data_IF_613562810864
#
_entry.id   IF_613562810864
#
_cell.length_a   1.000
_cell.length_b   1.000
_cell.length_c   1.000
_cell.angle_alpha   90.00
_cell.angle_beta   90.00
_cell.angle_gamma   90.00
#
_symmetry.space_group_name_H-M   'P 1'
#
loop_
_entity.id
_entity.type
_entity.pdbx_description
1 polymer ?
#
# COMPACT_ATOMS: atom_id res chain seq x y z
N UNK A 1 -32.83 -18.75 54.27
CA UNK A 1 -32.50 -17.52 53.10
C UNK A 1 -31.48 -17.70 52.93
N UNK A 2 -31.02 -18.45 51.34
CA UNK A 2 -29.75 -18.72 51.52
C UNK A 2 -29.61 -17.86 50.01
N UNK A 3 -29.10 -16.66 49.96
CA UNK A 3 -28.98 -15.49 48.70
C UNK A 3 -27.96 -16.14 48.15
N UNK A 4 -27.93 -16.64 46.99
CA UNK A 4 -27.71 -16.82 45.63
C UNK A 4 -26.69 -15.73 44.77
N UNK A 5 -25.75 -15.67 45.01
CA UNK A 5 -25.33 -14.57 44.68
C UNK A 5 -24.71 -14.86 42.77
N UNK A 6 -25.32 -14.50 41.87
CA UNK A 6 -24.63 -14.64 40.86
C UNK A 6 -23.76 -13.68 40.45
N UNK A 7 -22.55 -14.04 40.42
CA UNK A 7 -21.50 -13.59 39.46
C UNK A 7 -21.74 -13.66 37.96
N UNK A 8 -21.82 -12.59 37.33
CA UNK A 8 -22.03 -12.29 36.22
C UNK A 8 -20.68 -12.16 35.65
N UNK A 9 -19.74 -13.24 35.50
CA UNK A 9 -18.54 -12.42 34.63
C UNK A 9 -18.60 -11.95 33.81
N UNK A 10 -19.13 -10.68 33.20
CA UNK A 10 -18.53 -9.57 31.96
C UNK A 10 -17.13 -10.35 31.28
N UNK A 11 -17.28 -11.21 30.65
CA UNK A 11 -16.18 -11.68 29.55
C UNK A 11 -16.28 -10.40 28.52
N UNK A 12 -15.78 -9.56 28.46
CA UNK A 12 -15.28 -8.60 27.62
C UNK A 12 -14.53 -9.45 26.56
N UNK A 13 -14.77 -9.68 25.34
CA UNK A 13 -14.38 -9.77 24.40
C UNK A 13 -13.74 -8.33 23.73
N UNK A 14 -12.55 -8.43 23.93
CA UNK A 14 -11.61 -7.44 23.68
C UNK A 14 -11.25 -7.54 22.11
N UNK A 15 -12.38 -6.95 21.23
CA UNK A 15 -12.47 -7.29 19.72
C UNK A 15 -11.48 -6.20 19.32
N UNK A 16 -10.20 -7.05 18.84
CA UNK A 16 -9.20 -5.99 18.37
C UNK A 16 -9.47 -5.51 16.97
N UNK A 17 -9.15 -4.70 16.43
CA UNK A 17 -9.61 -3.94 15.51
C UNK A 17 -8.26 -4.12 14.47
N UNK A 18 -8.69 -4.95 13.38
CA UNK A 18 -8.01 -5.34 12.55
C UNK A 18 -8.20 -4.60 11.21
N UNK A 19 -6.89 -3.64 10.66
CA UNK A 19 -7.55 -3.49 8.96
C UNK A 19 -7.28 -4.34 7.91
N UNK A 20 -6.13 -4.80 7.68
CA UNK A 20 -5.65 -5.84 7.24
C UNK A 20 -6.07 -7.22 7.06
N UNK A 21 -6.63 -7.82 5.77
CA UNK A 21 -6.70 -9.07 5.00
C UNK A 21 -5.24 -9.30 4.64
N UNK A 22 -3.86 -9.65 5.25
CA UNK A 22 -2.92 -9.49 4.72
C UNK A 22 -2.24 -10.94 4.35
N UNK A 23 -1.42 -11.14 3.00
CA UNK A 23 -0.20 -12.25 2.75
C UNK A 23 0.65 -11.55 3.32
N UNK A 24 1.36 -12.72 3.90
CA UNK A 24 2.92 -12.56 3.80
C UNK A 24 3.36 -13.57 3.30
N UNK A 25 4.86 -13.47 2.67
CA UNK A 25 5.63 -14.26 1.96
C UNK A 25 6.91 -13.85 1.97
N UNK A 26 7.66 -14.67 2.56
CA UNK A 26 9.16 -14.77 2.60
C UNK A 26 9.53 -16.01 1.95
N UNK A 27 10.41 -15.17 0.89
CA UNK A 27 11.31 -16.25 -0.24
C UNK A 27 12.83 -15.95 0.19
N UNK A 28 13.38 -17.39 0.85
CA UNK A 28 14.28 -17.60 1.15
C UNK A 28 15.35 -18.26 -0.03
N UNK A 29 14.33 -18.51 -1.12
CA UNK A 29 14.82 -19.63 -1.97
C UNK A 29 16.60 -19.08 -2.49
N UNK A 30 16.92 -17.95 -2.42
CA UNK A 30 18.72 -17.39 -2.87
C UNK A 30 19.22 -17.87 -1.75
N UNK A 31 18.64 -18.78 -0.86
CA UNK A 31 19.44 -18.29 0.74
C UNK A 31 20.17 -19.59 0.50
N UNK A 32 21.52 -20.04 0.50
CA UNK A 32 22.04 -21.74 0.63
C UNK A 32 22.12 -21.87 2.01
N UNK A 33 21.18 -22.38 2.70
CA UNK A 33 21.21 -22.96 4.31
C UNK A 33 20.26 -23.92 4.33
N UNK A 34 20.69 -24.87 5.20
CA UNK A 34 19.91 -25.88 5.49
C UNK A 34 18.70 -26.09 6.66
N UNK A 35 18.72 -25.04 7.19
CA UNK A 35 17.68 -24.06 8.63
C UNK A 35 17.00 -23.48 7.77
N UNK A 36 15.69 -23.97 7.34
CA UNK A 36 14.68 -22.79 6.71
C UNK A 36 13.81 -22.49 8.06
N UNK A 37 13.63 -22.82 8.80
CA UNK A 37 12.77 -23.37 10.10
C UNK A 37 12.75 -21.13 10.61
N UNK A 38 13.69 -20.24 10.33
CA UNK A 38 13.60 -19.70 10.99
C UNK A 38 13.06 -18.15 9.87
N UNK A 39 13.06 -18.76 8.53
CA UNK A 39 12.14 -18.12 7.48
C UNK A 39 10.67 -18.20 7.70
N UNK A 40 10.70 -19.47 7.97
CA UNK A 40 8.91 -19.67 8.45
C UNK A 40 8.70 -19.17 9.30
N UNK A 41 9.55 -18.89 10.81
CA UNK A 41 9.09 -18.01 11.80
C UNK A 41 8.97 -16.84 11.36
N UNK A 42 9.72 -15.97 10.32
CA UNK A 42 9.76 -14.73 10.48
C UNK A 42 7.70 -14.42 9.61
N UNK A 43 8.21 -15.42 8.53
CA UNK A 43 6.67 -15.24 7.48
C UNK A 43 5.49 -15.09 8.72
N UNK A 44 5.74 -16.30 9.60
CA UNK A 44 4.35 -16.39 10.56
C UNK A 44 4.31 -15.51 11.47
N UNK A 45 5.70 -14.68 12.04
CA UNK A 45 5.47 -13.90 12.88
C UNK A 45 5.01 -11.98 11.91
N UNK A 46 5.62 -12.14 11.06
CA UNK A 46 5.04 -11.04 10.00
C UNK A 46 3.46 -10.63 9.74
N UNK A 47 2.89 -12.09 9.16
CA UNK A 47 1.81 -12.27 9.09
C UNK A 47 0.67 -11.79 10.41
N UNK A 48 1.39 -12.58 11.63
CA UNK A 48 0.68 -11.96 12.68
C UNK A 48 0.39 -10.84 13.12
N UNK A 49 1.98 -10.14 12.93
CA UNK A 49 2.04 -8.68 13.11
C UNK A 49 0.80 -7.83 12.68
N UNK A 50 1.17 -8.06 11.04
CA UNK A 50 -0.01 -7.33 10.17
C UNK A 50 -1.17 -7.87 10.05
N UNK A 51 -1.62 -8.60 10.76
CA UNK A 51 -3.46 -8.71 10.92
C UNK A 51 -4.01 -9.01 11.76
N UNK A 52 -3.04 -8.80 13.07
CA UNK A 52 -3.35 -8.65 14.45
C UNK A 52 -2.90 -7.33 15.54
N UNK A 53 -2.47 -6.25 14.32
CA UNK A 53 -2.35 -5.15 14.84
C UNK A 53 -3.77 -4.17 14.75
N UNK A 54 -3.78 -3.20 15.41
CA UNK A 54 -4.73 -2.28 14.91
C UNK A 54 -3.93 -1.09 14.29
N UNK A 55 -3.89 -0.67 13.20
CA UNK A 55 -3.03 0.49 12.63
C UNK A 55 -4.00 1.56 12.41
N UNK A 56 -5.38 1.55 12.60
CA UNK A 56 -6.50 2.66 12.63
C UNK A 56 -7.30 2.02 13.84
N UNK A 57 -8.52 3.58 14.02
CA UNK A 57 -8.71 3.56 15.69
C UNK A 57 -10.23 2.97 15.07
N UNK A 58 -10.38 2.68 14.06
CA UNK A 58 -11.48 2.39 13.24
C UNK A 58 -11.87 0.58 13.38
N UNK A 59 -12.83 0.31 14.08
CA UNK A 59 -13.10 -1.18 14.07
C UNK A 59 -13.56 -1.50 12.45
N UNK A 60 -12.70 -2.33 11.98
CA UNK A 60 -13.59 -2.72 10.66
C UNK A 60 -13.50 -4.06 10.42
N UNK A 61 -15.04 -4.42 9.89
CA UNK A 61 -15.79 -5.58 9.64
C UNK A 61 -14.76 -6.55 8.85
N UNK A 62 -14.83 -7.74 8.82
CA UNK A 62 -14.33 -8.65 8.21
C UNK A 62 -13.77 -8.19 6.59
N UNK A 63 -15.30 -8.30 6.10
CA UNK A 63 -15.15 -8.05 4.90
C UNK A 63 -15.15 -7.04 3.99
N UNK A 64 -14.40 -5.75 4.88
CA UNK A 64 -13.95 -4.27 4.40
C UNK A 64 -12.35 -4.50 4.79
N UNK A 65 -11.96 -5.48 5.71
CA UNK A 65 -9.86 -5.44 5.32
C UNK A 65 -9.87 -4.81 4.21
N UNK A 66 -8.35 -4.34 4.25
CA UNK A 66 -7.86 -3.81 2.94
C UNK A 66 -7.13 -5.13 2.63
N UNK A 67 -7.43 -5.93 1.39
CA UNK A 67 -6.48 -6.96 1.06
C UNK A 67 -4.70 -6.55 0.72
N UNK A 68 -4.25 -6.64 1.19
CA UNK A 68 -2.77 -6.26 1.08
C UNK A 68 -1.93 -7.50 0.80
N UNK A 69 -0.78 -8.09 -0.15
CA UNK A 69 0.30 -8.89 -0.35
C UNK A 69 1.63 -8.07 0.27
N UNK A 70 2.12 -8.96 0.67
CA UNK A 70 4.01 -8.65 1.15
C UNK A 70 4.82 -9.83 0.87
N UNK A 71 5.60 -9.66 0.09
CA UNK A 71 6.72 -10.24 -0.56
C UNK A 71 8.06 -10.13 -0.10
N UNK A 72 8.45 -10.79 0.48
CA UNK A 72 10.16 -10.61 1.44
C UNK A 72 11.03 -11.43 0.63
N UNK A 73 11.77 -11.21 -0.21
CA UNK A 73 12.44 -11.57 -0.91
C UNK A 73 13.89 -11.68 0.09
N UNK A 74 14.35 -12.73 0.53
CA UNK A 74 15.88 -12.66 1.54
C UNK A 74 16.65 -12.54 0.31
N UNK A 75 17.86 -11.56 0.72
CA UNK A 75 19.16 -11.67 -0.53
C UNK A 75 20.39 -12.05 0.27
N UNK A 76 19.98 -11.73 1.74
CA UNK A 76 21.08 -12.15 2.39
C UNK A 76 20.96 -12.78 4.08
N UNK A 77 21.45 -13.31 5.03
CA UNK A 77 21.66 -13.79 6.07
C UNK A 77 22.76 -14.10 6.86
N UNK A 78 22.81 -13.54 7.92
CA UNK A 78 24.28 -13.72 9.01
C UNK A 78 23.63 -13.39 10.21
N UNK A 79 23.82 -14.06 11.15
CA UNK A 79 23.88 -14.05 12.59
C UNK A 79 22.67 -13.10 13.43
N UNK A 80 21.19 -13.50 12.63
CA UNK A 80 19.64 -13.23 12.70
C UNK A 80 19.90 -11.97 12.14
N UNK A 81 20.83 -11.54 11.13
CA UNK A 81 20.83 -10.21 10.19
C UNK A 81 20.42 -10.25 9.02
N UNK A 82 19.17 -9.99 8.58
CA UNK A 82 18.81 -10.00 7.34
C UNK A 82 18.80 -8.97 6.36
N UNK A 83 18.77 -9.03 4.84
CA UNK A 83 18.77 -8.39 4.14
C UNK A 83 17.79 -8.73 2.57
N UNK A 84 16.93 -7.82 2.65
CA UNK A 84 16.31 -8.35 1.44
C UNK A 84 15.26 -7.53 0.68
N UNK A 85 14.66 -7.09 -0.38
CA UNK A 85 14.15 -6.63 -1.05
C UNK A 85 12.29 -7.22 -0.46
N UNK A 86 11.24 -5.95 -0.33
CA UNK A 86 10.05 -6.02 -0.35
C UNK A 86 8.99 -5.26 -1.03
N UNK A 87 8.45 -6.31 -1.34
CA UNK A 87 7.08 -5.83 -2.53
C UNK A 87 6.05 -5.88 -1.79
N UNK A 88 4.72 -4.65 -2.20
CA UNK A 88 3.95 -4.98 -1.49
C UNK A 88 2.75 -4.27 -2.52
N UNK A 89 1.44 -4.83 -2.33
CA UNK A 89 0.56 -5.42 -3.50
C UNK A 89 -0.38 -5.26 -2.95
N UNK A 90 -1.44 -3.76 -2.73
CA UNK A 90 -2.65 -4.12 -2.33
C UNK A 90 -4.00 -3.91 -3.46
N UNK A 91 -5.12 -3.90 -3.13
CA UNK A 91 -6.76 -3.98 -4.09
C UNK A 91 -7.21 -3.45 -3.17
N UNK A 92 -8.34 -2.77 -4.27
CA UNK A 92 -9.55 -2.06 -3.46
C UNK A 92 -10.55 -2.42 -4.29
N UNK A 93 -12.01 -2.94 -3.38
CA UNK A 93 -13.06 -3.72 -3.65
C UNK A 93 -13.54 -2.13 -5.03
N UNK A 94 -14.23 -2.81 -6.07
CA UNK A 94 -15.26 -2.35 -6.46
C UNK A 94 -16.70 -2.16 -6.54
N UNK A 95 -16.78 -0.51 -6.25
CA UNK A 95 -18.80 -0.80 -5.60
C UNK A 95 -19.31 -1.64 -6.88
N UNK A 96 -19.87 -2.71 -6.28
CA UNK A 96 -21.49 -3.70 -6.83
C UNK A 96 -20.57 -4.35 -7.99
N UNK A 97 -19.21 -4.91 -7.72
CA UNK A 97 -18.25 -5.24 -8.71
C UNK A 97 -17.64 -6.72 -7.85
N UNK A 98 -17.30 -7.67 -8.41
CA UNK A 98 -16.11 -8.79 -8.32
C UNK A 98 -14.89 -8.00 -8.35
N UNK A 99 -14.97 -7.43 -8.91
CA UNK A 99 -13.42 -6.78 -9.31
C UNK A 99 -12.58 -6.31 -8.72
N UNK A 100 -11.38 -6.44 -8.22
CA UNK A 100 -10.93 -6.17 -7.40
C UNK A 100 -9.35 -5.03 -7.97
N UNK A 101 -9.33 -3.83 -8.14
CA UNK A 101 -9.23 -3.23 -8.57
C UNK A 101 -7.24 -3.04 -7.89
N UNK A 102 -6.40 -2.86 -8.23
CA UNK A 102 -4.84 -2.81 -7.77
C UNK A 102 -5.08 -1.16 -7.13
N UNK A 103 -4.45 -1.16 -6.08
CA UNK A 103 -3.93 0.05 -5.86
C UNK A 103 -2.50 0.68 -5.39
N UNK A 104 -2.06 -0.18 -4.69
CA UNK A 104 -0.72 -0.07 -4.49
C UNK A 104 0.29 -1.24 -5.03
N UNK A 105 1.29 -0.63 -5.78
CA UNK A 105 2.28 -1.89 -6.79
C UNK A 105 3.90 -1.26 -5.50
N UNK A 106 4.23 -1.30 -4.64
CA UNK A 106 5.75 -0.31 -4.20
C UNK A 106 6.68 -1.45 -3.93
N UNK A 107 7.78 -1.52 -4.48
CA UNK A 107 8.62 -2.25 -4.24
C UNK A 107 10.04 -1.60 -3.95
N UNK A 108 10.43 -1.53 -2.78
CA UNK A 108 11.27 -1.54 -1.23
C UNK A 108 12.91 -2.34 -1.38
N UNK A 109 13.86 -1.45 -1.78
CA UNK A 109 14.72 -2.87 -2.17
C UNK A 109 15.56 -3.09 -1.06
N UNK A 110 16.04 -1.94 -0.24
CA UNK A 110 16.81 -1.46 0.63
C UNK A 110 15.94 -2.01 2.37
N UNK A 111 15.66 -3.48 2.56
CA UNK A 111 15.11 -3.75 3.34
C UNK A 111 16.07 -4.36 4.32
N UNK A 112 16.73 -4.02 5.28
CA UNK A 112 17.55 -4.99 6.35
C UNK A 112 17.23 -4.72 7.91
N UNK A 113 17.06 -5.48 8.29
CA UNK A 113 16.39 -5.45 9.72
C UNK A 113 17.76 -6.68 10.17
N UNK A 114 17.08 -7.08 12.01
CA UNK A 114 17.47 -8.20 12.89
C UNK A 114 16.13 -8.80 13.17
N UNK A 115 16.18 -10.25 13.46
CA UNK A 115 15.02 -11.17 13.65
C UNK A 115 15.66 -12.09 14.48
N UNK A 116 14.88 -12.23 15.57
CA UNK A 116 14.64 -13.37 16.15
C UNK A 116 13.56 -14.23 16.92
N UNK A 117 14.07 -15.49 16.37
CA UNK A 117 12.40 -16.30 16.76
C UNK A 117 11.84 -16.35 18.07
N UNK A 118 10.64 -16.09 18.40
CA UNK A 118 10.15 -16.34 19.58
C UNK A 118 10.28 -14.62 20.03
N UNK A 119 10.94 -13.50 19.54
CA UNK A 119 10.72 -12.43 20.27
C UNK A 119 9.63 -11.58 19.40
N UNK A 120 8.41 -11.12 20.51
CA UNK A 120 7.49 -10.61 19.88
C UNK A 120 7.85 -9.18 18.87
N UNK A 121 6.70 -9.00 17.63
CA UNK A 121 6.91 -7.57 16.70
C UNK A 121 5.55 -7.12 17.18
N UNK A 122 6.43 -5.94 18.18
CA UNK A 122 5.08 -4.73 18.65
C UNK A 122 5.00 -3.85 18.65
N UNK A 123 4.12 -3.15 17.61
CA UNK A 123 4.27 -1.84 17.35
C UNK A 123 3.85 -1.10 18.95
N UNK A 124 4.77 0.14 18.71
CA UNK A 124 4.71 0.97 20.20
C UNK A 124 4.86 2.43 18.90
N UNK A 125 3.90 3.16 18.70
CA UNK A 125 3.38 4.32 18.11
C UNK A 125 4.64 5.45 18.97
N UNK A 126 4.99 5.40 20.18
CA UNK A 126 5.79 6.24 20.99
C UNK A 126 7.30 5.58 21.02
N UNK A 127 7.58 4.22 20.58
CA UNK A 127 9.13 3.94 20.50
C UNK A 127 8.99 2.35 19.76
N UNK A 128 9.71 2.63 18.76
CA UNK A 128 10.30 1.90 17.80
C UNK A 128 11.77 1.27 18.07
N UNK A 129 11.61 -0.16 18.72
CA UNK A 129 13.21 -1.05 18.83
C UNK A 129 13.88 -1.93 18.01
N UNK A 130 12.54 -1.87 16.78
CA UNK A 130 13.14 -2.80 15.91
C UNK A 130 12.56 -2.37 14.33
N UNK A 131 13.85 -2.50 13.21
CA UNK A 131 13.55 -1.73 11.73
C UNK A 131 12.69 -2.60 11.52
N UNK A 132 12.42 -4.02 11.47
CA UNK A 132 11.23 -4.59 11.19
C UNK A 132 10.04 -3.96 10.85
N UNK A 133 9.48 -3.81 12.25
CA UNK A 133 8.46 -3.11 12.82
C UNK A 133 8.55 -1.85 12.24
N UNK A 134 9.33 -1.17 12.32
CA UNK A 134 9.13 0.12 11.70
C UNK A 134 8.94 0.28 10.29
N UNK A 135 9.32 -0.37 9.25
CA UNK A 135 9.32 -0.60 7.95
C UNK A 135 7.68 -1.17 7.85
N UNK A 136 7.46 -2.68 8.70
CA UNK A 136 5.94 -2.88 7.88
C UNK A 136 4.39 -2.14 8.69
N UNK A 137 4.89 -1.45 9.14
CA UNK A 137 4.13 -0.48 9.90
C UNK A 137 4.26 0.86 9.17
N UNK A 138 5.43 1.36 8.46
CA UNK A 138 5.31 2.56 8.05
C UNK A 138 4.64 2.13 6.34
N UNK A 139 4.74 1.03 6.06
CA UNK A 139 4.18 0.70 4.96
C UNK A 139 2.27 0.28 5.18
N UNK A 140 2.18 -0.56 6.03
CA UNK A 140 0.54 -0.41 6.96
C UNK A 140 0.31 0.92 6.95
N UNK A 141 0.78 2.13 7.00
CA UNK A 141 -0.11 3.19 7.28
C UNK A 141 -0.15 4.01 5.98
N UNK A 142 0.37 4.11 4.84
CA UNK A 142 0.95 4.70 3.10
C UNK A 142 -0.36 3.53 2.83
N UNK A 143 -0.30 2.06 2.83
CA UNK A 143 -1.67 0.97 2.24
C UNK A 143 -2.97 2.34 2.75
N UNK A 144 -3.17 1.75 4.09
CA UNK A 144 -4.19 2.69 4.65
C UNK A 144 -4.73 4.27 4.15
N UNK A 145 -3.51 4.78 3.91
CA UNK A 145 -3.89 6.40 3.50
C UNK A 145 -4.01 6.52 2.15
N UNK A 146 -3.44 5.59 1.15
CA UNK A 146 -4.04 5.23 -0.32
C UNK A 146 -5.12 4.58 -0.29
N UNK A 147 -5.53 3.93 0.19
CA UNK A 147 -6.66 3.20 0.18
C UNK A 147 -7.86 4.52 0.30
N UNK A 148 -7.61 5.00 1.82
CA UNK A 148 -8.53 6.01 2.59
C UNK A 148 -8.75 7.11 1.19
N UNK A 149 -7.65 7.77 0.56
CA UNK A 149 -7.68 8.93 -0.38
C UNK A 149 -8.53 8.42 -1.74
N UNK A 150 -8.46 6.96 -2.28
CA UNK A 150 -9.18 6.62 -3.42
C UNK A 150 -10.67 6.19 -2.92
N UNK A 151 -11.17 6.66 -1.67
CA UNK A 151 -12.84 6.78 -1.64
C UNK A 151 -13.16 7.95 -0.90
N UNK A 152 -12.51 8.71 -0.68
CA UNK A 152 -12.69 10.46 -0.28
C UNK A 152 -11.53 11.21 -0.55
N UNK A 153 -11.03 12.30 -1.42
CA UNK A 153 -10.41 13.02 -1.35
C UNK A 153 -9.54 13.63 -0.28
N UNK A 154 -7.99 13.48 -0.09
CA UNK A 154 -6.93 13.89 0.86
C UNK A 154 -7.56 13.08 2.29
N UNK A 155 -8.60 12.07 2.52
CA UNK A 155 -8.89 11.43 3.87
C UNK A 155 -7.86 10.45 4.14
N UNK A 156 -6.72 10.15 3.60
CA UNK A 156 -5.73 9.38 4.15
C UNK A 156 -4.43 10.76 4.80
N UNK A 157 -5.06 11.98 5.09
CA UNK A 157 -3.89 12.54 5.67
C UNK A 157 -3.52 12.49 6.90
N UNK A 158 -4.66 11.74 8.02
CA UNK A 158 -3.49 11.29 9.32
C UNK A 158 -3.06 10.38 9.37
N UNK A 159 -3.39 9.06 8.31
CA UNK A 159 -2.45 8.01 8.25
C UNK A 159 -1.21 8.48 7.91
N UNK A 160 -1.11 9.24 7.06
CA UNK A 160 0.19 9.40 6.51
C UNK A 160 1.10 10.24 7.68
N UNK A 161 0.44 11.35 8.45
CA UNK A 161 0.99 11.40 9.98
C UNK A 161 1.33 10.63 10.29
N UNK A 162 0.67 9.18 10.84
CA UNK A 162 1.28 8.18 11.04
C UNK A 162 2.24 7.65 11.06
N UNK A 163 2.47 7.45 9.58
CA UNK A 163 3.75 7.14 8.95
C UNK A 163 5.08 8.36 8.91
N UNK A 164 4.56 9.30 8.91
CA UNK A 164 6.15 10.29 9.32
C UNK A 164 6.36 10.27 10.30
N UNK A 165 5.29 9.95 11.91
CA UNK A 165 5.82 9.35 13.42
C UNK A 165 6.95 8.09 13.24
N UNK A 166 6.72 7.26 12.65
CA UNK A 166 7.51 5.54 12.34
C UNK A 166 8.87 6.31 11.74
N UNK A 167 8.46 6.89 10.62
CA UNK A 167 9.73 7.49 9.98
C UNK A 167 10.78 8.18 10.56
N UNK A 168 10.13 8.93 11.57
CA UNK A 168 11.11 9.80 12.80
C UNK A 168 11.32 9.02 13.32
N UNK A 169 11.23 8.33 14.20
CA UNK A 169 11.47 7.24 15.39
C UNK A 169 12.72 6.11 14.69
N UNK A 170 12.46 5.75 13.76
CA UNK A 170 13.27 5.03 12.51
C UNK A 170 14.85 5.74 12.57
N UNK A 171 14.74 7.05 11.88
CA UNK A 171 15.50 8.25 12.02
C UNK A 171 16.17 8.21 13.23
N UNK A 172 16.20 8.56 14.30
CA UNK A 172 16.35 8.92 15.82
C UNK A 172 16.99 7.58 16.29
N UNK A 173 16.62 6.04 15.98
CA UNK A 173 17.32 4.75 15.66
C UNK A 173 18.59 4.83 15.11
N UNK A 174 18.56 5.71 14.53
CA UNK A 174 19.77 5.51 12.81
C UNK A 174 19.61 3.84 11.94
N UNK A 175 18.31 3.46 12.18
CA UNK A 175 17.76 2.10 11.30
C UNK A 175 18.24 2.29 9.88
N UNK A 176 18.42 1.65 9.32
CA UNK A 176 18.59 1.56 7.87
C UNK A 176 17.77 1.61 7.00
N UNK A 177 17.94 2.57 5.52
CA UNK A 177 16.65 2.77 4.82
C UNK A 177 15.99 3.84 5.00
N UNK A 178 16.40 4.33 6.48
CA UNK A 178 15.65 5.87 6.68
C UNK A 178 16.34 7.54 6.37
N UNK A 179 17.34 6.93 5.58
CA UNK A 179 17.85 8.52 5.35
C UNK A 179 17.31 9.16 3.75
N UNK A 180 17.41 9.99 3.59
CA UNK A 180 17.26 11.03 1.66
C UNK A 180 19.10 10.51 1.66
N UNK A 181 18.85 9.79 -0.06
CA UNK A 181 19.86 9.24 -0.28
C UNK A 181 19.32 9.62 -2.47
N UNK A 182 20.14 9.65 -3.03
CA UNK A 182 20.14 9.64 -4.39
C UNK A 182 19.51 8.63 -5.53
N UNK A 183 19.43 7.87 -4.83
CA UNK A 183 18.82 6.31 -5.44
C UNK A 183 17.41 6.89 -5.56
N UNK A 184 17.13 5.68 -7.24
CA UNK A 184 15.63 5.81 -7.53
C UNK A 184 14.70 5.49 -6.75
N UNK A 185 14.72 4.37 -5.81
CA UNK A 185 13.45 4.71 -4.42
C UNK A 185 14.21 4.95 -3.12
N UNK A 186 13.73 5.43 -2.67
CA UNK A 186 13.83 6.37 -1.13
C UNK A 186 12.39 6.34 0.13
N UNK A 187 12.39 5.61 0.92
CA UNK A 187 10.90 5.50 1.18
C UNK A 187 10.86 7.31 1.98
N UNK A 188 11.51 8.15 2.56
CA UNK A 188 11.77 9.46 2.71
C UNK A 188 11.16 9.84 1.85
N UNK A 189 11.93 10.29 0.83
CA UNK A 189 11.39 10.42 -0.47
C UNK A 189 9.93 10.46 -0.96
N UNK A 190 9.76 8.86 -0.54
CA UNK A 190 8.18 8.61 -1.11
C UNK A 190 7.26 9.09 -0.30
N UNK A 191 6.67 9.44 0.89
CA UNK A 191 6.37 9.56 2.19
C UNK A 191 6.20 11.57 1.63
N UNK A 192 7.25 11.84 1.77
CA UNK A 192 7.55 13.69 1.66
C UNK A 192 6.35 13.67 0.06
N UNK A 193 6.64 12.87 -1.05
CA UNK A 193 5.66 13.04 -2.10
C UNK A 193 4.08 12.86 -2.21
N UNK A 194 3.98 11.81 -0.90
CA UNK A 194 2.88 11.59 -0.51
C UNK A 194 2.05 12.36 0.43
N UNK A 195 2.37 13.14 1.39
CA UNK A 195 2.29 13.44 2.47
C UNK A 195 2.38 15.71 2.18
N UNK A 196 3.12 15.85 1.16
CA UNK A 196 3.17 17.55 1.07
C UNK A 196 1.98 17.96 0.20
N UNK A 197 2.07 19.08 0.13
CA UNK A 197 0.95 19.85 -0.73
C UNK A 197 0.90 19.81 -2.11
N UNK A 198 2.13 19.42 -3.00
CA UNK A 198 2.27 19.24 -4.42
C UNK A 198 1.36 17.73 -5.12
N UNK A 199 0.97 16.43 -3.28
CA UNK A 199 0.45 15.61 -3.58
C UNK A 199 -1.02 15.53 -3.93
N UNK A 200 -1.38 16.84 -3.94
CA UNK A 200 -2.77 17.00 -3.78
C UNK A 200 -3.27 16.75 -5.33
N UNK A 201 -2.49 16.69 -6.36
CA UNK A 201 -3.26 16.42 -8.01
C UNK A 201 -2.97 14.92 -7.76
N UNK A 202 -1.71 14.03 -6.89
CA UNK A 202 -2.07 12.66 -7.12
C UNK A 202 -3.24 12.31 -6.38
N UNK A 203 -3.32 12.37 -5.04
CA UNK A 203 -4.74 12.74 -4.07
C UNK A 203 -6.20 12.50 -5.35
N UNK A 204 -5.83 13.54 -6.11
CA UNK A 204 -7.08 13.71 -7.12
C UNK A 204 -7.30 12.90 -7.30
N UNK A 205 -6.24 12.26 -8.73
CA UNK A 205 -6.47 11.44 -9.39
C UNK A 205 -6.86 9.94 -8.51
N UNK A 206 -6.22 9.60 -7.87
CA UNK A 206 -6.36 8.32 -6.89
C UNK A 206 -8.25 8.60 -6.67
N UNK A 207 -8.66 9.36 -6.52
CA UNK A 207 -10.45 9.96 -5.65
C UNK A 207 -11.35 9.52 -7.07
N UNK A 208 -11.05 10.62 -8.10
CA UNK A 208 -11.62 10.31 -9.39
C UNK A 208 -11.52 9.28 -10.22
N UNK A 209 -10.14 8.94 -10.46
CA UNK A 209 -10.17 7.55 -11.20
C UNK A 209 -11.06 6.38 -9.91
N UNK A 210 -11.09 5.97 -8.92
CA UNK A 210 -11.90 4.99 -8.36
C UNK A 210 -12.83 5.43 -8.45
N UNK A 211 -13.62 6.30 -7.26
CA UNK A 211 -14.84 6.73 -6.63
C UNK A 211 -15.47 7.00 -7.91
N UNK A 212 -14.98 7.88 -8.62
CA UNK A 212 -15.83 8.47 -9.82
C UNK A 212 -15.59 7.61 -11.28
N UNK A 213 -14.83 7.18 -11.58
CA UNK A 213 -14.68 6.21 -12.47
C UNK A 213 -15.01 5.17 -12.08
N UNK A 214 -14.21 4.19 -11.33
CA UNK A 214 -14.66 2.56 -11.20
C UNK A 214 -16.11 2.42 -10.40
N UNK A 215 -15.55 2.81 -9.20
CA UNK A 215 -17.24 2.56 -8.65
C UNK A 215 -18.28 3.06 -9.31
N UNK A 216 -18.19 3.95 -9.94
CA UNK A 216 -19.20 4.68 -10.97
C UNK A 216 -19.65 3.69 -12.22
N UNK A 217 -19.10 3.02 -12.77
CA UNK A 217 -18.58 2.37 -14.33
C UNK A 217 -19.96 1.26 -14.31
N UNK A 218 -20.79 1.12 -13.15
CA UNK A 218 -21.59 0.28 -13.70
C UNK A 218 -23.12 1.10 -13.69
N UNK A 219 -23.27 2.47 -13.07
CA UNK A 219 -24.16 3.31 -13.41
C UNK A 219 -24.09 4.01 -14.77
N UNK A 220 -23.21 5.00 -15.11
CA UNK A 220 -22.78 5.67 -16.28
C UNK A 220 -21.44 5.12 -16.66
N UNK A 221 -20.88 4.44 -17.38
CA UNK A 221 -19.74 4.21 -18.35
C UNK A 221 -19.61 5.02 -19.03
N UNK A 222 -20.44 6.40 -19.55
CA UNK A 222 -19.45 7.02 -20.27
C UNK A 222 -19.04 8.15 -19.60
N UNK A 223 -19.53 8.58 -18.46
CA UNK A 223 -19.18 9.90 -17.61
C UNK A 223 -17.80 9.09 -16.49
N UNK A 224 -17.83 7.85 -16.44
CA UNK A 224 -17.09 7.04 -15.64
C UNK A 224 -15.51 6.79 -16.12
N UNK A 225 -15.39 6.70 -17.84
CA UNK A 225 -14.54 6.78 -18.73
C UNK A 225 -14.06 8.52 -18.56
N UNK A 226 -14.80 9.19 -18.68
CA UNK A 226 -14.71 10.58 -18.43
C UNK A 226 -13.82 11.01 -17.26
N UNK A 227 -14.06 9.95 -16.11
CA UNK A 227 -13.39 10.64 -15.23
C UNK A 227 -12.08 10.27 -14.90
N UNK A 228 -12.14 8.87 -14.90
CA UNK A 228 -10.86 8.44 -15.77
C UNK A 228 -9.82 8.91 -16.45
N UNK A 229 -10.19 9.60 -17.76
CA UNK A 229 -9.76 10.41 -18.59
C UNK A 229 -9.06 11.79 -17.61
N UNK A 230 -9.85 12.19 -16.84
CA UNK A 230 -9.49 13.59 -16.34
C UNK A 230 -8.49 13.02 -14.66
N UNK A 231 -8.39 11.88 -14.23
CA UNK A 231 -7.72 11.34 -13.40
C UNK A 231 -6.43 11.52 -14.03
N UNK A 232 -6.12 10.41 -15.37
CA UNK A 232 -4.57 10.86 -15.94
C UNK A 232 -4.13 11.84 -16.61
N UNK A 233 -4.66 12.85 -16.75
CA UNK A 233 -4.62 14.44 -16.81
C UNK A 233 -4.01 15.30 -14.93
N UNK A 234 -4.85 14.94 -14.32
CA UNK A 234 -4.00 15.16 -12.87
C UNK A 234 -2.48 14.45 -12.72
N UNK A 235 -2.46 13.31 -13.24
CA UNK A 235 -1.12 12.30 -13.20
C UNK A 235 -0.65 13.07 -14.16
N UNK A 236 -0.65 14.10 -14.91
CA UNK A 236 0.40 14.15 -16.20
C UNK A 236 0.69 15.59 -15.79
N UNK A 237 -0.08 16.44 -14.91
CA UNK A 237 0.06 17.57 -14.34
C UNK A 237 0.75 17.69 -13.21
N UNK A 238 1.03 16.28 -11.97
CA UNK A 238 1.79 16.04 -11.10
C UNK A 238 3.08 15.45 -11.81
N UNK A 239 3.22 14.52 -12.72
CA UNK A 239 3.99 14.26 -13.33
C UNK A 239 5.56 14.99 -13.96
N UNK A 240 5.00 16.27 -13.97
CA UNK A 240 5.78 17.44 -14.80
C UNK A 240 6.90 17.78 -14.39
N UNK A 241 6.92 17.44 -12.79
CA UNK A 241 8.16 17.22 -11.71
C UNK A 241 8.92 15.92 -11.96
N UNK A 242 9.84 15.74 -12.26
CA UNK A 242 10.95 15.10 -12.40
C UNK A 242 10.78 14.24 -11.38
N UNK A 243 10.90 14.53 -9.92
CA UNK A 243 11.01 13.72 -8.66
C UNK A 243 9.52 12.70 -8.35
N UNK A 244 8.71 13.40 -9.36
CA UNK A 244 7.33 12.61 -8.79
C UNK A 244 7.33 11.61 -10.13
N UNK A 245 8.31 10.83 -10.91
CA UNK A 245 7.90 9.66 -11.95
C UNK A 245 7.84 8.83 -11.28
N UNK A 246 8.68 8.65 -10.36
CA UNK A 246 8.66 7.17 -9.69
C UNK A 246 7.19 7.13 -8.89
N UNK A 247 6.46 7.80 -8.49
CA UNK A 247 4.87 7.95 -7.79
C UNK A 247 3.85 7.68 -9.15
N UNK A 248 4.35 8.31 -9.92
CA UNK A 248 3.77 8.13 -11.23
C UNK A 248 3.57 6.53 -11.96
N UNK A 249 5.18 6.08 -12.09
CA UNK A 249 5.12 4.58 -12.71
C UNK A 249 4.67 3.82 -11.92
N UNK A 250 4.85 4.13 -10.34
CA UNK A 250 3.82 3.06 -9.51
C UNK A 250 2.28 2.72 -9.95
N UNK A 251 1.92 3.91 -10.37
CA UNK A 251 0.33 3.85 -10.23
C UNK A 251 0.24 2.89 -11.44
N UNK A 252 0.85 3.24 -12.91
CA UNK A 252 0.91 2.76 -13.84
C UNK A 252 1.25 1.20 -13.80
N UNK A 253 2.13 1.05 -13.38
CA UNK A 253 2.64 -0.37 -13.09
C UNK A 253 1.40 -1.12 -12.61
N UNK A 254 0.70 -0.47 -11.58
CA UNK A 254 -0.72 -1.23 -11.16
C UNK A 254 -1.77 -1.53 -11.91
N UNK A 255 -1.79 -0.15 -12.76
CA UNK A 255 -3.16 0.04 -13.55
C UNK A 255 -3.35 0.31 -15.15
N UNK A 256 -2.05 0.07 -15.88
CA UNK A 256 -2.06 -0.59 -17.19
C UNK A 256 -2.68 -1.37 -17.96
N UNK A 257 -2.84 -2.47 -17.13
CA UNK A 257 -3.87 -3.58 -17.87
C UNK A 257 -5.26 -3.47 -17.81
N UNK A 258 -5.49 -2.23 -16.46
CA UNK A 258 -7.11 -1.92 -16.01
C UNK A 258 -7.67 -0.92 -17.13
N UNK A 259 -6.80 -0.36 -17.04
CA UNK A 259 -6.74 1.09 -18.04
C UNK A 259 -7.24 0.69 -19.53
N UNK A 260 -6.02 -0.48 -20.01
CA UNK A 260 -6.19 -1.02 -21.46
C UNK A 260 -7.52 -1.39 -22.04
N UNK A 261 -8.09 -2.54 -20.49
CA UNK A 261 -9.36 -2.94 -20.85
C UNK A 261 -10.70 -2.30 -20.65
N UNK A 262 -10.51 -1.01 -19.92
CA UNK A 262 -11.34 0.02 -19.90
C UNK A 262 -11.77 0.76 -20.83
N UNK A 263 -10.51 0.90 -21.47
CA UNK A 263 -10.87 1.95 -23.30
C UNK A 263 -10.57 1.13 -24.10
N UNK A 264 -10.85 -0.16 -23.78
CA UNK A 264 -10.96 -0.85 -25.10
C UNK A 264 -12.49 -2.08 -25.11
N UNK A 265 -13.13 -1.85 -24.19
CA UNK A 265 -14.14 -2.44 -23.76
C UNK A 265 -15.65 -1.31 -23.69
N UNK A 266 -16.82 -1.57 -23.77
CA UNK A 266 -17.58 -0.68 -23.75
C UNK A 266 -18.14 0.59 -24.52
N UNK A 267 -19.32 1.46 -24.07
CA UNK A 267 -18.77 2.26 -25.08
C UNK A 267 -17.99 3.38 -25.29
N UNK A 268 -17.64 3.71 -26.46
CA UNK A 268 -16.52 4.90 -27.13
C UNK A 268 -16.64 6.08 -26.35
N UNK A 269 -15.69 6.55 -25.86
CA UNK A 269 -15.79 8.31 -25.73
C UNK A 269 -14.52 8.99 -26.44
N UNK A 270 -14.99 10.16 -27.00
CA UNK A 270 -13.35 10.81 -27.40
C UNK A 270 -12.35 10.61 -26.47
N UNK A 271 -10.99 10.55 -26.92
CA UNK A 271 -9.84 9.87 -26.21
C UNK A 271 -8.62 10.42 -26.92
N UNK A 272 -8.76 11.86 -27.67
CA UNK A 272 -8.11 12.63 -28.61
C UNK A 272 -6.29 12.72 -27.80
N UNK A 273 -6.64 13.06 -26.45
CA UNK A 273 -5.52 13.58 -26.02
C UNK A 273 -5.07 12.13 -24.76
N UNK A 274 -5.68 11.52 -24.31
CA UNK A 274 -5.89 10.93 -23.42
C UNK A 274 -4.93 9.39 -23.96
N UNK A 275 -4.45 9.06 -25.15
CA UNK A 275 -3.28 7.80 -26.06
C UNK A 275 -2.11 8.65 -25.76
N UNK A 276 -1.84 10.06 -26.03
CA UNK A 276 -0.99 10.88 -26.10
C UNK A 276 -0.30 10.98 -25.04
N UNK A 277 -1.35 11.00 -23.64
CA UNK A 277 -1.05 11.88 -22.17
C UNK A 277 -0.44 10.45 -22.00
N UNK A 278 -0.89 9.22 -21.80
CA UNK A 278 -0.65 7.55 -21.48
C UNK A 278 1.25 7.48 -21.87
N UNK A 279 0.96 7.49 -23.55
CA UNK A 279 2.41 7.40 -24.10
C UNK A 279 3.45 8.20 -23.37
N UNK A 280 3.05 9.18 -22.96
CA UNK A 280 4.04 9.87 -22.38
C UNK A 280 4.42 10.02 -20.60
N UNK A 281 3.37 9.98 -19.79
CA UNK A 281 3.60 9.63 -18.80
C UNK A 281 3.64 8.07 -18.55
N UNK A 282 3.74 6.91 -18.93
CA UNK A 282 4.21 5.12 -19.05
C UNK A 282 4.59 4.81 -20.41
N UNK A 283 5.82 5.84 -20.93
CA UNK A 283 5.89 4.34 -22.21
C UNK A 283 6.74 3.40 -22.64
N UNK A 284 6.63 2.50 -21.07
CA UNK A 284 6.95 1.46 -20.95
C UNK A 284 5.77 0.33 -21.69
N UNK A 285 4.41 1.15 -21.47
CA UNK A 285 3.05 0.59 -21.63
C UNK A 285 2.60 0.73 -23.12
N UNK A 286 4.06 1.41 -23.92
CA UNK A 286 3.61 1.69 -25.51
C UNK A 286 2.38 0.89 -26.07
N UNK A 287 2.52 -0.90 -26.00
CA UNK A 287 1.90 -1.43 -26.89
C UNK A 287 0.37 -0.98 -26.17
N UNK A 288 0.52 -1.35 -25.38
CA UNK A 288 -1.27 -1.35 -24.73
C UNK A 288 -1.74 -0.08 -25.37
N UNK A 289 -1.40 1.07 -24.99
CA UNK A 289 -1.60 2.60 -25.17
C UNK A 289 -2.16 2.49 -26.83
N UNK A 290 -1.41 1.79 -27.59
CA UNK A 290 -1.34 1.92 -29.01
C UNK A 290 -2.68 0.90 -29.51
N UNK A 291 -3.13 0.00 -28.66
CA UNK A 291 -4.64 -0.86 -28.79
C UNK A 291 -5.99 0.16 -28.16
N UNK A 292 -5.99 1.19 -27.92
CA UNK A 292 -6.71 2.10 -27.22
C UNK A 292 -6.97 2.84 -28.84
N UNK A 293 -8.58 2.55 -29.34
CA UNK A 293 -8.56 3.04 -30.40
C UNK A 293 -9.97 3.72 -30.04
#
# INVERSE_FOLDING_TARGET
>A
MKTLVCILSLFSCVVVAQDFNATVVVDASRINQSNLQIFNSLEKQLSDFINKTSFSEKRIETAHRIPVNFFLNISAYENNSFEATLQIQSSRPIYNSMYMSPLVLIKDPEVSFQFQEFAPLILNENNIDNNLVAIFSYYAYLVIALDADSFSFNSGSAYYSKAQNVMALAQSRSFSGWTLNNRSFNRVLLLNLLSNNESVLFKKALYEYHLKGLDNMIYDPVNSKQSIVKAIGYLKSFGNNGTHRTLVQSFFDAKANEILDIFTGGPQIPIDNLVTSLQSLAPLFGDYWSAIK
#
